data_IF_729015108874
#
_entry.id   IF_729015108874
#
_cell.length_a   1.000
_cell.length_b   1.000
_cell.length_c   1.000
_cell.angle_alpha   90.00
_cell.angle_beta   90.00
_cell.angle_gamma   90.00
#
_symmetry.space_group_name_H-M   'P 1'
#
loop_
_entity.id
_entity.type
_entity.pdbx_description
1 polymer ?
#
# COMPACT_ATOMS: atom_id res chain seq x y z
N UNK A 1 12.48 17.89 -0.96
CA UNK A 1 12.78 16.72 -1.44
C UNK A 1 11.70 16.06 -0.96
N UNK A 2 10.85 15.19 -2.06
CA UNK A 2 9.97 14.51 -2.03
C UNK A 2 9.55 13.80 -0.37
N UNK A 3 8.40 13.34 -0.42
CA UNK A 3 7.93 12.36 0.56
C UNK A 3 8.12 11.54 0.51
N UNK A 4 7.65 10.78 -1.17
CA UNK A 4 8.09 9.33 -1.81
C UNK A 4 9.58 9.16 -1.46
N UNK A 5 10.25 9.64 -1.83
CA UNK A 5 11.76 8.93 -1.51
C UNK A 5 12.19 9.25 -0.35
N UNK A 6 11.68 10.04 0.63
CA UNK A 6 12.06 10.52 2.07
C UNK A 6 11.17 8.92 2.73
N UNK A 7 10.48 8.47 2.01
CA UNK A 7 9.47 7.34 2.97
C UNK A 7 10.50 6.15 2.82
N UNK A 8 10.89 6.04 1.01
CA UNK A 8 12.02 4.49 0.70
C UNK A 8 13.01 4.87 1.70
N UNK A 9 13.45 6.01 1.52
CA UNK A 9 15.53 6.00 2.75
C UNK A 9 15.11 5.99 4.05
N UNK A 10 13.63 6.03 4.78
CA UNK A 10 13.32 5.63 6.01
C UNK A 10 13.35 4.14 6.17
N UNK A 11 12.40 3.54 5.02
CA UNK A 11 12.27 2.00 5.11
C UNK A 11 13.13 1.01 5.30
N UNK A 12 13.99 1.66 4.02
CA UNK A 12 15.14 0.68 4.13
C UNK A 12 16.08 0.77 5.23
N UNK A 13 16.27 1.98 5.70
CA UNK A 13 17.13 2.08 6.77
C UNK A 13 16.60 1.30 7.80
N UNK A 14 15.22 1.54 8.22
CA UNK A 14 14.89 0.88 8.97
C UNK A 14 14.66 -0.74 9.10
N UNK A 15 14.17 -1.38 7.72
CA UNK A 15 14.18 -2.82 7.88
C UNK A 15 15.76 -3.03 7.82
N UNK A 16 17.11 -2.60 6.66
CA UNK A 16 18.75 -3.07 7.35
C UNK A 16 18.85 -3.30 8.89
N UNK A 17 18.34 -1.99 9.29
CA UNK A 17 18.64 -2.08 11.39
C UNK A 17 18.05 -3.30 11.91
N UNK A 18 16.73 -3.58 11.28
CA UNK A 18 15.96 -4.73 11.80
C UNK A 18 16.60 -5.94 11.51
N UNK A 19 16.89 -6.28 10.93
CA UNK A 19 17.76 -7.63 10.10
C UNK A 19 18.83 -7.97 11.15
N UNK A 20 19.54 -6.83 11.20
CA UNK A 20 20.74 -6.76 12.17
C UNK A 20 20.45 -6.64 13.81
N UNK A 21 19.37 -6.88 14.00
CA UNK A 21 18.53 -6.60 15.06
C UNK A 21 16.95 -7.14 15.54
N UNK A 22 17.30 -8.54 15.62
CA UNK A 22 15.86 -9.46 15.94
C UNK A 22 15.07 -8.69 16.42
N UNK A 23 15.28 -8.28 17.77
CA UNK A 23 14.47 -7.63 18.76
C UNK A 23 14.00 -6.82 18.58
N UNK A 24 14.65 -5.84 17.70
CA UNK A 24 14.44 -4.17 16.91
C UNK A 24 13.18 -4.70 16.59
N UNK A 25 13.24 -5.76 15.31
CA UNK A 25 12.57 -6.27 14.40
C UNK A 25 11.59 -6.71 14.66
N UNK A 26 11.22 -7.30 15.90
CA UNK A 26 9.91 -8.06 16.36
C UNK A 26 9.18 -6.85 17.28
N UNK A 27 9.90 -5.61 17.89
CA UNK A 27 8.87 -4.56 18.37
C UNK A 27 8.43 -3.53 17.55
N UNK A 28 8.78 -3.61 16.65
CA UNK A 28 8.01 -2.88 15.43
C UNK A 28 7.17 -3.36 14.72
N UNK A 29 7.26 -4.90 14.53
CA UNK A 29 6.22 -5.24 13.69
C UNK A 29 4.96 -5.69 14.02
N UNK A 30 3.58 -5.49 13.26
CA UNK A 30 2.30 -5.60 13.84
C UNK A 30 1.73 -7.19 14.91
N UNK A 31 1.64 -6.70 15.75
CA UNK A 31 1.24 -7.32 16.72
C UNK A 31 -0.15 -7.29 17.07
N UNK A 32 -1.37 -8.09 16.64
CA UNK A 32 -2.57 -7.33 16.89
C UNK A 32 -2.93 -7.28 18.64
N UNK A 33 -2.16 -8.80 19.25
CA UNK A 33 -2.79 -8.71 20.77
C UNK A 33 -1.53 -7.78 21.35
N UNK A 34 -0.38 -7.07 21.10
CA UNK A 34 0.09 -6.18 21.87
C UNK A 34 -0.40 -4.78 21.45
N UNK A 35 -1.37 -4.64 20.41
CA UNK A 35 -1.98 -3.51 19.99
C UNK A 35 -3.20 -3.26 20.90
N UNK A 36 -3.94 -4.05 21.31
CA UNK A 36 -5.52 -4.41 21.65
C UNK A 36 -5.40 -4.52 23.40
N UNK A 37 -4.28 -5.55 23.78
CA UNK A 37 -4.63 -5.93 25.45
C UNK A 37 -3.32 -4.46 26.00
N UNK A 38 -2.00 -4.11 25.45
CA UNK A 38 -1.16 -3.18 25.93
C UNK A 38 -0.85 -2.24 25.39
N UNK A 39 -1.69 -1.73 24.27
CA UNK A 39 -2.52 -0.62 23.81
C UNK A 39 -0.86 -0.09 22.98
N UNK A 40 -0.04 -0.94 22.32
CA UNK A 40 1.18 -0.71 21.66
C UNK A 40 0.76 -0.06 19.85
N UNK A 41 0.07 0.93 20.11
CA UNK A 41 -0.93 1.46 18.70
C UNK A 41 0.43 1.42 18.13
N UNK A 42 1.50 2.21 18.13
CA UNK A 42 2.71 2.77 17.44
C UNK A 42 2.98 1.26 16.18
N UNK A 43 2.77 0.05 16.63
CA UNK A 43 2.87 -0.76 15.73
C UNK A 43 2.03 -0.50 14.68
N UNK A 44 1.09 -0.14 14.54
CA UNK A 44 0.18 -0.05 13.64
C UNK A 44 0.79 1.17 11.84
N UNK A 45 1.46 1.58 12.86
CA UNK A 45 2.92 2.78 11.87
C UNK A 45 4.33 1.88 11.57
N UNK A 46 4.43 1.51 12.28
CA UNK A 46 6.07 0.91 12.43
C UNK A 46 6.09 -0.45 11.60
N UNK A 47 4.92 -0.85 11.74
CA UNK A 47 4.71 -2.68 10.91
C UNK A 47 5.30 -2.41 8.99
N UNK A 48 4.55 -1.05 8.94
CA UNK A 48 4.80 -0.56 6.92
C UNK A 48 6.10 0.00 7.05
N UNK A 49 7.47 -0.10 8.01
CA UNK A 49 8.70 0.24 7.99
C UNK A 49 9.60 -1.00 7.99
N UNK A 50 9.04 -1.96 8.31
CA UNK A 50 10.38 -3.50 8.23
C UNK A 50 10.10 -4.07 7.57
N UNK A 51 10.39 -4.96 7.27
CA UNK A 51 10.15 -5.90 5.68
C UNK A 51 10.90 -7.27 6.28
N UNK A 52 10.47 -8.78 6.06
CA UNK A 52 11.15 -9.98 5.90
C UNK A 52 12.52 -10.44 5.35
N UNK A 53 12.70 -9.62 4.34
CA UNK A 53 13.71 -10.15 3.59
C UNK A 53 14.13 -8.94 2.80
N UNK A 54 15.04 -8.76 1.12
CA UNK A 54 15.53 -8.24 0.80
C UNK A 54 14.45 -8.86 -0.51
N UNK A 55 13.92 -9.53 -0.83
CA UNK A 55 12.98 -9.40 -2.17
C UNK A 55 11.65 -8.81 -1.54
N UNK A 56 11.10 -8.88 -0.41
CA UNK A 56 9.94 -7.99 -0.06
C UNK A 56 10.01 -6.87 0.30
N UNK A 57 11.20 -6.36 0.64
CA UNK A 57 11.54 -4.68 0.27
C UNK A 57 11.78 -4.19 -0.67
N UNK A 58 12.52 -4.84 -1.26
CA UNK A 58 12.91 -4.32 -2.90
C UNK A 58 11.64 -4.34 -3.89
N UNK A 59 10.87 -5.42 -3.86
CA UNK A 59 9.53 -5.21 -4.74
C UNK A 59 8.17 -4.00 -3.78
N UNK A 60 8.52 -4.05 -2.43
CA UNK A 60 7.67 -3.01 -2.05
C UNK A 60 8.53 -1.50 -2.37
N UNK A 61 9.47 -1.20 -2.68
CA UNK A 61 10.14 0.02 -2.34
C UNK A 61 10.37 0.25 -3.92
N UNK A 62 10.52 -0.39 -4.82
CA UNK A 62 10.50 -0.23 -6.59
C UNK A 62 9.05 0.22 -7.27
N UNK A 63 7.61 -0.53 -6.46
CA UNK A 63 6.19 -0.10 -6.72
C UNK A 63 6.09 1.09 -6.13
N UNK A 64 6.59 1.10 -5.14
CA UNK A 64 6.38 2.76 -4.20
C UNK A 64 7.32 3.89 -4.78
N UNK A 65 8.59 3.40 -5.84
CA UNK A 65 9.24 4.50 -6.16
C UNK A 65 8.45 5.14 -7.53
N UNK A 66 8.07 4.46 -8.47
CA UNK A 66 7.10 4.66 -9.12
C UNK A 66 5.38 5.07 -9.25
N UNK A 67 5.11 4.69 -8.47
CA UNK A 67 3.76 4.86 -8.37
C UNK A 67 3.96 6.53 -6.78
N UNK A 68 4.81 6.19 -6.31
CA UNK A 68 4.42 7.01 -5.07
C UNK A 68 5.22 8.42 -5.58
N UNK A 69 6.03 8.70 -6.47
CA UNK A 69 6.17 9.96 -7.54
C UNK A 69 4.94 10.13 -8.23
N UNK A 70 4.40 9.34 -8.65
CA UNK A 70 3.43 9.68 -9.38
C UNK A 70 1.97 10.45 -8.71
N UNK A 71 1.81 9.75 -7.41
CA UNK A 71 0.90 10.30 -6.95
C UNK A 71 1.21 11.51 -6.07
N UNK A 72 2.23 11.56 -5.56
CA UNK A 72 2.86 12.93 -4.65
C UNK A 72 2.70 13.61 -5.80
N UNK A 73 3.08 13.95 -7.09
CA UNK A 73 3.26 14.99 -8.17
C UNK A 73 1.39 15.11 -8.26
N UNK A 74 1.12 14.23 -8.76
CA UNK A 74 -0.51 13.92 -8.72
C UNK A 74 -1.54 15.19 -7.82
N UNK A 75 -1.10 14.79 -6.25
CA UNK A 75 -1.77 15.59 -5.36
C UNK A 75 -1.49 16.91 -5.47
N UNK A 76 -0.15 17.11 -5.48
CA UNK A 76 0.55 18.68 -5.65
C UNK A 76 0.01 19.41 -6.66
N UNK A 77 -0.35 18.48 -7.50
CA UNK A 77 -0.74 19.23 -8.79
C UNK A 77 -2.69 19.91 -8.46
N UNK A 78 -3.42 18.69 -7.83
CA UNK A 78 -4.55 19.29 -7.82
C UNK A 78 -4.74 19.77 -6.33
N UNK A 79 -3.74 20.14 -5.49
CA UNK A 79 -3.96 20.79 -4.09
C UNK A 79 -3.30 21.56 -4.05
N UNK A 80 -2.11 21.74 -4.48
CA UNK A 80 -0.81 22.86 -4.36
C UNK A 80 -0.16 22.78 -3.40
N UNK A 81 0.51 23.53 -2.95
CA UNK A 81 1.57 23.38 -1.67
C UNK A 81 0.99 21.90 -0.27
N UNK A 82 -0.34 21.73 -0.55
CA UNK A 82 -0.67 21.10 0.80
C UNK A 82 -0.79 19.51 -0.06
N UNK A 83 -0.64 19.21 -1.05
CA UNK A 83 -1.06 18.07 -1.83
C UNK A 83 0.30 16.77 -1.31
N UNK A 84 1.62 17.07 -1.08
CA UNK A 84 2.66 16.34 -0.82
C UNK A 84 1.99 15.94 0.85
N UNK A 85 1.25 16.77 1.80
CA UNK A 85 0.92 15.94 3.26
C UNK A 85 0.04 15.29 2.81
N UNK A 86 -1.38 14.98 2.09
CA UNK A 86 -2.24 14.62 1.34
C UNK A 86 -1.77 12.89 1.16
N UNK A 87 -0.77 12.99 -0.02
CA UNK A 87 0.12 11.68 -0.32
C UNK A 87 0.47 11.56 0.98
N UNK A 88 1.39 12.03 2.00
CA UNK A 88 1.45 11.23 3.02
C UNK A 88 0.74 10.65 4.01
N UNK A 89 -0.29 11.47 4.07
CA UNK A 89 -1.65 10.62 4.36
C UNK A 89 -2.10 9.68 4.25
N UNK A 90 -2.50 9.47 2.80
CA UNK A 90 -2.74 7.87 1.98
C UNK A 90 -2.11 7.30 2.47
N UNK A 91 -0.57 7.39 2.71
CA UNK A 91 0.41 6.45 2.35
C UNK A 91 0.25 5.58 4.00
N UNK A 92 0.44 6.19 5.12
CA UNK A 92 0.06 6.30 6.72
C UNK A 92 -0.84 5.75 7.07
N UNK A 93 -2.43 6.35 6.33
CA UNK A 93 -3.38 5.89 6.91
C UNK A 93 -3.56 4.70 6.27
N UNK A 94 -3.06 4.28 4.97
CA UNK A 94 -3.20 3.62 4.25
C UNK A 94 -2.33 2.30 4.39
N UNK A 95 -1.61 2.57 5.69
CA UNK A 95 -0.68 1.13 6.45
C UNK A 95 -1.40 1.06 7.28
N UNK A 96 -2.52 1.54 7.90
CA UNK A 96 -3.26 1.87 9.22
C UNK A 96 -4.40 0.89 9.21
N UNK A 97 -4.65 1.12 8.18
CA UNK A 97 -6.31 0.90 7.60
C UNK A 97 -6.30 -0.86 6.74
N UNK A 98 -5.16 -0.72 6.30
CA UNK A 98 -5.01 -2.27 5.65
C UNK A 98 -4.73 -3.27 6.76
N UNK A 99 -4.18 -2.87 8.25
CA UNK A 99 -4.01 -3.55 8.98
C UNK A 99 -4.99 -3.93 10.35
N UNK A 100 -6.63 -3.33 9.32
CA UNK A 100 -7.66 -3.53 11.07
C UNK A 100 -8.39 -4.66 10.75
N UNK A 101 -8.42 -5.59 9.07
CA UNK A 101 -8.98 -6.91 9.57
C UNK A 101 -7.86 -8.08 10.31
N UNK A 102 -6.49 -7.27 10.12
CA UNK A 102 -5.61 -8.93 10.91
C UNK A 102 -5.35 -8.44 12.45
N UNK A 103 -6.13 -6.73 12.84
CA UNK A 103 -6.17 -6.62 14.25
C UNK A 103 -7.63 -7.49 14.82
N UNK A 104 -8.33 -7.43 13.99
CA UNK A 104 -10.02 -7.61 14.11
C UNK A 104 -9.83 -9.54 14.45
N UNK A 105 -9.03 -10.18 13.70
CA UNK A 105 -8.91 -11.52 13.30
C UNK A 105 -8.32 -12.16 14.17
N UNK A 106 -7.37 -11.50 14.78
CA UNK A 106 -5.76 -12.11 15.66
C UNK A 106 -5.42 -11.06 16.73
N UNK A 107 -6.18 -10.56 17.53
CA UNK A 107 -6.24 -9.80 18.73
C UNK A 107 -5.61 -10.79 19.83
N UNK A 108 -6.30 -11.52 20.10
CA UNK A 108 -6.07 -13.05 21.37
C UNK A 108 -5.20 -13.87 20.68
N UNK A 109 -4.75 -13.83 19.28
CA UNK A 109 -2.89 -14.54 19.22
C UNK A 109 -2.06 -13.77 19.30
N UNK A 110 -1.38 -13.91 20.07
CA UNK A 110 0.13 -13.59 21.24
C UNK A 110 1.06 -14.09 20.22
N UNK A 111 1.12 -14.72 19.27
CA UNK A 111 2.23 -15.19 18.59
C UNK A 111 1.88 -14.79 17.29
N UNK A 112 0.81 -14.16 16.62
CA UNK A 112 0.94 -13.60 14.95
C UNK A 112 1.46 -12.26 15.22
N UNK A 113 2.18 -12.40 13.92
CA UNK A 113 3.41 -10.94 13.42
C UNK A 113 2.74 -10.52 12.25
N UNK A 114 2.83 -9.66 11.61
CA UNK A 114 3.04 -9.12 10.10
C UNK A 114 3.94 -8.08 9.77
N UNK A 115 4.15 -7.93 8.64
CA UNK A 115 5.51 -6.85 8.64
C UNK A 115 5.12 -6.13 7.21
N UNK A 116 5.66 -4.90 6.69
CA UNK A 116 5.80 -5.20 5.72
C UNK A 116 4.89 -3.32 5.19
N UNK A 117 5.24 -2.57 3.94
CA UNK A 117 4.77 -1.20 3.70
C UNK A 117 3.35 -1.63 3.03
N UNK A 118 3.37 -2.87 2.78
CA UNK A 118 2.42 -3.53 1.02
C UNK A 118 1.23 -2.83 0.84
N UNK A 119 0.17 -2.67 2.67
CA UNK A 119 -1.21 -2.20 2.40
C UNK A 119 -1.09 -0.70 1.87
N UNK A 120 -0.06 -0.02 2.79
CA UNK A 120 -0.24 1.69 2.13
C UNK A 120 0.77 1.97 0.51
N UNK A 121 2.01 0.70 0.24
CA UNK A 121 1.89 0.76 -0.99
C UNK A 121 0.50 0.42 -2.42
N UNK A 122 -0.37 -0.63 -2.19
CA UNK A 122 -1.47 -1.08 -2.76
C UNK A 122 -2.37 0.31 -2.55
N UNK A 123 -2.39 1.00 -1.43
CA UNK A 123 -3.57 2.10 -1.75
C UNK A 123 -2.69 3.50 -2.90
N UNK A 124 -1.41 3.57 -2.75
CA UNK A 124 -0.71 4.79 -3.50
C UNK A 124 -0.88 3.96 -4.64
N UNK A 125 -0.99 2.50 -5.39
CA UNK A 125 -0.76 2.06 -6.49
C UNK A 125 -2.39 2.16 -7.45
N UNK A 126 -3.36 2.44 -6.12
CA UNK A 126 -4.96 1.69 -6.50
C UNK A 126 -5.71 3.25 -6.67
N UNK A 127 -5.03 4.34 -6.19
CA UNK A 127 -5.28 5.46 -6.41
C UNK A 127 -4.63 6.22 -7.75
N UNK A 128 -3.41 5.38 -8.24
CA UNK A 128 -2.73 5.89 -9.59
C UNK A 128 -3.77 5.15 -10.53
N UNK A 129 -4.32 4.22 -10.06
CA UNK A 129 -4.96 3.80 -11.20
C UNK A 129 -6.41 3.92 -11.44
N UNK A 130 -6.61 4.64 -10.47
CA UNK A 130 -8.26 5.63 -10.25
C UNK A 130 -7.78 6.60 -11.03
N UNK A 131 -6.69 7.69 -10.85
CA UNK A 131 -6.74 8.75 -11.71
C UNK A 131 -6.06 8.44 -13.15
N UNK A 132 -5.25 6.98 -13.53
CA UNK A 132 -4.76 7.11 -14.86
C UNK A 132 -5.20 5.54 -15.37
N UNK A 133 -6.62 4.90 -15.33
CA UNK A 133 -6.94 3.85 -15.24
C UNK A 133 -5.89 2.81 -16.88
N UNK A 134 -6.12 4.17 -17.45
CA UNK A 134 -5.94 3.48 -19.00
C UNK A 134 -3.90 3.34 -19.44
N UNK A 135 -3.15 4.04 -18.34
CA UNK A 135 -1.95 3.73 -18.44
C UNK A 135 -1.01 2.32 -18.44
N UNK A 136 -0.53 2.24 -19.03
CA UNK A 136 0.12 0.91 -19.34
C UNK A 136 1.12 0.61 -17.66
N UNK A 137 0.39 -0.77 -16.79
CA UNK A 137 1.70 -0.70 -15.81
C UNK A 137 2.15 -2.31 -16.38
N UNK A 138 3.44 -1.97 -16.28
CA UNK A 138 4.35 -3.21 -17.36
C UNK A 138 5.11 -4.09 -16.16
N UNK A 139 4.51 -5.33 -16.11
CA UNK A 139 5.06 -6.47 -15.68
C UNK A 139 6.46 -7.05 -15.65
N UNK A 140 7.84 -6.54 -15.42
CA UNK A 140 8.90 -7.07 -15.38
C UNK A 140 9.25 -6.00 -16.79
N UNK A 141 8.82 -5.39 -16.66
CA UNK A 141 9.33 -4.43 -17.76
C UNK A 141 8.53 -4.90 -19.59
N UNK A 142 8.18 -6.36 -19.35
CA UNK A 142 8.12 -7.14 -20.89
C UNK A 142 6.33 -6.84 -20.96
N UNK A 143 5.61 -7.47 -20.21
CA UNK A 143 4.47 -7.34 -20.45
C UNK A 143 2.96 -6.14 -19.77
N UNK A 144 3.19 -5.20 -20.72
CA UNK A 144 2.12 -4.49 -20.54
C UNK A 144 0.76 -4.29 -20.24
N UNK A 145 0.34 -4.20 -19.12
CA UNK A 145 -1.36 -4.33 -18.95
C UNK A 145 -2.15 -2.82 -18.78
N UNK A 146 -2.83 -2.66 -19.19
CA UNK A 146 -3.92 -0.65 -19.04
C UNK A 146 -3.90 -1.48 -17.00
N UNK A 147 -3.88 -0.15 -16.36
CA UNK A 147 -3.86 -0.03 -14.62
C UNK A 147 -5.04 -0.77 -14.71
N UNK A 148 -6.56 -0.39 -14.75
CA UNK A 148 -7.94 -0.88 -14.54
C UNK A 148 -8.05 -2.40 -15.05
N UNK A 149 -7.91 -3.08 -16.16
CA UNK A 149 -7.39 -4.67 -15.93
C UNK A 149 -6.52 -4.97 -14.87
N UNK A 150 -5.12 -4.80 -14.69
CA UNK A 150 -4.29 -5.00 -14.14
C UNK A 150 -4.48 -5.13 -12.74
N UNK A 151 -5.32 -3.73 -11.95
CA UNK A 151 -5.93 -3.63 -10.71
C UNK A 151 -7.03 -4.51 -10.22
N UNK A 152 -8.46 -4.59 -11.36
CA UNK A 152 -9.24 -5.93 -11.61
C UNK A 152 -8.86 -7.26 -11.36
N UNK A 153 -7.52 -7.48 -12.20
CA UNK A 153 -7.32 -8.78 -11.91
C UNK A 153 -6.58 -9.14 -10.51
N UNK A 154 -6.00 -7.92 -10.15
CA UNK A 154 -5.11 -8.14 -8.48
C UNK A 154 -5.79 -8.40 -7.26
N UNK A 155 -7.30 -7.31 -7.64
CA UNK A 155 -8.18 -7.54 -6.67
C UNK A 155 -9.12 -9.17 -6.01
N UNK A 156 -9.40 -9.54 -7.34
CA UNK A 156 -9.54 -11.21 -7.52
C UNK A 156 -9.09 -11.85 -6.97
N UNK A 157 -7.44 -11.67 -7.51
CA UNK A 157 -6.49 -12.72 -6.89
C UNK A 157 -6.34 -12.28 -5.06
N UNK A 158 -6.05 -10.99 -4.86
CA UNK A 158 -5.86 -11.10 -3.48
C UNK A 158 -7.35 -11.38 -2.63
N UNK A 159 -8.63 -11.51 -3.24
CA UNK A 159 -9.63 -12.00 -2.80
C UNK A 159 -9.68 -13.67 -2.51
N UNK A 160 -9.20 -14.20 -3.56
CA UNK A 160 -9.25 -15.60 -3.36
C UNK A 160 -8.22 -15.91 -2.70
N UNK A 161 -7.15 -15.39 -2.50
CA UNK A 161 -5.78 -15.90 -1.99
C UNK A 161 -5.80 -15.17 -0.29
N UNK A 162 -6.43 -14.45 -0.50
CA UNK A 162 -7.21 -14.33 1.11
C UNK A 162 -7.45 -14.97 2.32
N UNK A 163 -8.40 -15.78 1.57
CA UNK A 163 -9.36 -16.75 1.86
C UNK A 163 -8.71 -18.29 1.71
N UNK A 164 -7.81 -18.82 0.81
CA UNK A 164 -6.89 -20.08 0.80
C UNK A 164 -6.16 -19.97 1.54
N UNK A 165 -5.60 -18.36 2.49
CA UNK A 165 -4.21 -18.55 3.62
C UNK A 165 -3.12 -19.77 2.68
N UNK A 166 -3.00 -19.76 1.55
CA UNK A 166 -1.60 -20.49 1.10
C UNK A 166 -0.79 -20.45 1.47
N UNK A 167 -0.44 -19.03 1.81
CA UNK A 167 1.49 -18.56 1.82
C UNK A 167 1.25 -17.42 2.84
N UNK A 168 2.57 -17.36 3.09
CA UNK A 168 2.68 -15.76 4.35
C UNK A 168 2.16 -14.02 3.81
N UNK A 169 1.63 -14.23 2.74
CA UNK A 169 1.23 -12.97 2.48
C UNK A 169 -0.15 -12.66 3.01
N UNK A 170 -0.43 -11.10 3.60
CA UNK A 170 -1.09 -10.62 3.76
C UNK A 170 -2.60 -9.71 2.86
N UNK A 171 -2.98 -10.97 1.81
CA UNK A 171 -3.61 -10.25 1.19
C UNK A 171 -4.95 -9.61 1.45
N UNK A 172 -5.35 -9.80 2.53
CA UNK A 172 -6.37 -9.05 3.00
C UNK A 172 -6.03 -7.56 3.41
N UNK A 173 -4.69 -7.21 3.62
CA UNK A 173 -4.12 -5.99 4.01
C UNK A 173 -3.74 -5.68 2.47
N UNK A 174 -3.67 -6.11 1.71
CA UNK A 174 -3.52 -5.78 0.48
C UNK A 174 -4.93 -5.04 -0.35
N UNK A 175 -5.62 -5.76 -0.27
CA UNK A 175 -6.88 -5.45 -0.51
C UNK A 175 -7.67 -4.35 0.28
N UNK A 176 -7.42 -4.32 1.33
CA UNK A 176 -8.79 -2.99 2.02
C UNK A 176 -7.00 -2.50 1.85
N UNK A 177 -6.24 -2.03 1.34
CA UNK A 177 -4.75 -0.76 1.25
C UNK A 177 -5.32 -0.37 -0.06
N UNK A 178 -6.10 -1.63 -0.86
CA UNK A 178 -6.62 -1.09 -2.12
C UNK A 178 -7.68 0.19 -2.14
N UNK A 179 -8.71 -0.81 -1.66
CA UNK A 179 -10.07 -0.07 -1.40
C UNK A 179 -9.75 1.21 -0.65
N UNK A 180 -9.09 1.34 0.66
CA UNK A 180 -8.95 2.28 0.84
C UNK A 180 -8.35 3.83 -0.05
N UNK A 181 -7.26 3.53 -1.08
CA UNK A 181 -6.62 3.91 -1.85
C UNK A 181 -7.59 5.08 -3.01
N UNK A 182 -8.22 3.89 -3.25
CA UNK A 182 -9.71 4.48 -4.18
C UNK A 182 -10.24 5.04 -3.52
N UNK A 183 -11.14 5.21 -2.21
CA UNK A 183 -11.71 5.84 -1.56
C UNK A 183 -10.98 7.68 -1.44
N UNK A 184 -10.56 7.12 -0.82
CA UNK A 184 -9.66 8.34 -0.47
C UNK A 184 -8.83 9.56 -1.87
N UNK A 185 -8.83 8.79 -2.62
CA UNK A 185 -8.86 9.67 -3.93
C UNK A 185 -10.00 10.01 -4.38
N UNK A 186 -11.41 9.72 -4.18
CA UNK A 186 -12.61 10.00 -4.88
C UNK A 186 -12.42 10.77 -3.77
N UNK A 187 -12.56 10.92 -2.13
CA UNK A 187 -12.43 11.88 -1.20
C UNK A 187 -11.66 13.72 -1.89
N UNK A 188 -10.31 13.14 -2.04
CA UNK A 188 -9.69 14.25 -2.48
C UNK A 188 -9.88 14.93 -3.79
N UNK A 189 -10.42 14.17 -5.02
CA UNK A 189 -11.26 14.57 -6.40
C UNK A 189 -12.85 13.80 -6.71
N UNK A 190 -13.51 14.18 -6.61
CA UNK A 190 -14.80 13.44 -6.58
C UNK A 190 -15.31 13.33 -8.13
N UNK A 191 -14.61 14.13 -8.88
CA UNK A 191 -14.68 14.00 -9.99
C UNK A 191 -13.93 13.30 -10.95
N UNK A 192 -13.07 12.11 -10.06
CA UNK A 192 -12.13 11.48 -10.47
C UNK A 192 -12.95 9.62 -11.25
N UNK A 193 -14.35 9.86 -10.37
CA UNK A 193 -15.16 8.81 -10.62
C UNK A 193 -15.23 8.55 -12.11
N UNK A 194 -15.67 9.77 -12.77
CA UNK A 194 -16.49 10.30 -13.95
C UNK A 194 -15.80 9.95 -14.85
N UNK A 195 -14.25 10.94 -14.77
CA UNK A 195 -13.05 10.72 -15.35
C UNK A 195 -12.33 9.22 -15.91
N UNK A 196 -12.73 7.97 -14.81
CA UNK A 196 -12.31 7.05 -14.74
C UNK A 196 -13.03 6.07 -15.40
N UNK A 197 -14.27 6.29 -15.52
CA UNK A 197 -15.05 5.79 -16.40
C UNK A 197 -15.20 5.85 -18.03
N UNK A 198 -15.01 7.06 -18.01
CA UNK A 198 -14.90 7.38 -19.31
C UNK A 198 -13.81 7.18 -19.65
N UNK A 199 -13.01 7.29 -19.49
CA UNK A 199 -11.58 6.67 -20.15
C UNK A 199 -11.79 5.05 -20.21
N UNK A 200 -12.38 4.75 -18.82
CA UNK A 200 -12.31 3.27 -19.44
C UNK A 200 -13.04 2.39 -20.77
N UNK A 201 -14.30 3.39 -20.56
CA UNK A 201 -15.12 3.26 -22.33
C UNK A 201 -14.97 3.65 -23.17
N UNK A 202 -13.97 4.28 -22.83
CA UNK A 202 -13.57 4.98 -24.49
C UNK A 202 -12.01 4.58 -25.20
N UNK A 203 -11.88 3.59 -24.13
CA UNK A 203 -10.46 2.80 -24.21
C UNK A 203 -10.43 1.85 -25.38
N UNK A 204 -9.72 1.96 -26.26
CA UNK A 204 -9.18 1.11 -27.36
C UNK A 204 -8.01 0.28 -27.53
N UNK A 205 -8.13 -0.84 -27.63
CA UNK A 205 -6.88 -2.01 -27.81
C UNK A 205 -6.06 -1.47 -28.63
N UNK A 206 -6.23 -0.89 -29.82
CA UNK A 206 -5.62 -0.73 -31.38
C UNK A 206 -6.17 0.71 -31.84
#
# INVERSE_FOLDING_TARGET
MSFSIIIIIVTVAISMTGWNKPDLQHRLMMNPYAVTKNGQFYRMISSGFVHANWMHLGFNMFTFFFFGRLIEDMYSYILGSSGPYYFLALYLIGIIVSDIPSILKHKDHIHYNSLGASGGVSAVVFSSILFLPTNPICLYGIICIPGFILGTLYLIYSYYEGRRMADNVNHHAHLVGALFGVVFSIFIQPSVISTFFNAVINYRFF
#
